data_IF_988316500217
#
_entry.id   IF_988316500217
#
_cell.length_a   1.000
_cell.length_b   1.000
_cell.length_c   1.000
_cell.angle_alpha   90.00
_cell.angle_beta   90.00
_cell.angle_gamma   90.00
#
_symmetry.space_group_name_H-M   'P 1'
#
loop_
_entity.id
_entity.type
_entity.pdbx_description
1 polymer ?
#
# COMPACT_ATOMS: atom_id res chain seq x y z
N UNK A 1 0.30 -28.23 -13.73
CA UNK A 1 0.01 -26.97 -12.72
C UNK A 1 0.14 -27.54 -11.30
N UNK A 2 1.27 -27.24 -10.55
CA UNK A 2 1.29 -27.72 -9.16
C UNK A 2 0.80 -26.56 -8.54
N UNK A 3 -0.23 -26.81 -7.70
CA UNK A 3 -0.86 -25.96 -6.61
C UNK A 3 0.20 -25.73 -5.48
N UNK A 4 1.08 -24.57 -4.88
CA UNK A 4 1.81 -24.65 -4.08
C UNK A 4 0.81 -24.21 -2.85
N UNK A 5 0.42 -26.08 -2.27
CA UNK A 5 0.02 -26.15 -0.94
C UNK A 5 0.50 -26.20 0.35
N UNK A 6 1.67 -25.14 0.41
CA UNK A 6 2.04 -25.31 1.76
C UNK A 6 1.51 -24.93 2.83
N UNK A 7 2.04 -25.05 3.76
CA UNK A 7 0.88 -24.79 4.92
C UNK A 7 0.85 -23.34 5.22
N UNK A 8 -0.72 -22.95 6.26
CA UNK A 8 -0.34 -21.71 6.17
C UNK A 8 0.75 -20.30 6.66
N UNK A 9 1.32 -20.87 7.94
CA UNK A 9 2.36 -20.34 8.15
C UNK A 9 3.69 -19.90 6.89
N UNK A 10 3.78 -21.38 5.81
CA UNK A 10 4.46 -20.96 4.86
C UNK A 10 4.49 -19.97 4.00
N UNK A 11 3.36 -20.15 3.69
CA UNK A 11 2.89 -19.46 2.82
C UNK A 11 2.65 -17.71 3.11
N UNK A 12 2.59 -17.35 4.52
CA UNK A 12 2.49 -15.77 5.49
C UNK A 12 3.80 -15.69 4.59
N UNK A 13 4.76 -16.92 5.76
CA UNK A 13 6.38 -16.15 5.40
C UNK A 13 6.69 -15.72 3.49
N UNK A 14 6.46 -16.36 2.74
CA UNK A 14 6.38 -16.53 1.27
C UNK A 14 5.94 -14.91 1.04
N UNK A 15 4.48 -14.24 1.29
CA UNK A 15 3.98 -13.12 1.19
C UNK A 15 4.52 -12.23 1.99
N UNK A 16 5.37 -12.41 3.04
CA UNK A 16 6.11 -11.52 3.99
C UNK A 16 7.45 -11.33 2.75
N UNK A 17 8.11 -12.44 2.57
CA UNK A 17 9.79 -12.28 1.99
C UNK A 17 9.21 -11.49 0.40
N UNK A 18 7.92 -11.71 -0.54
CA UNK A 18 8.30 -11.56 -1.70
C UNK A 18 7.56 -9.93 -1.80
N UNK A 19 6.71 -9.63 -0.59
CA UNK A 19 6.37 -8.14 -0.26
C UNK A 19 7.00 -7.13 0.09
N UNK A 20 8.53 -7.91 0.83
CA UNK A 20 9.47 -7.17 1.67
C UNK A 20 10.17 -6.71 0.09
N UNK A 21 10.66 -7.74 -0.97
CA UNK A 21 11.39 -7.18 -2.07
C UNK A 21 10.85 -6.90 -3.21
N UNK A 22 10.02 -6.95 -3.54
CA UNK A 22 8.62 -5.86 -4.34
C UNK A 22 8.82 -4.48 -3.81
N UNK A 23 8.81 -4.28 -2.55
CA UNK A 23 8.59 -2.95 -1.73
C UNK A 23 10.22 -2.14 -2.22
N UNK A 24 10.86 -2.44 -1.77
CA UNK A 24 12.36 -2.42 -1.63
C UNK A 24 13.20 -1.80 -3.34
N UNK A 25 12.11 -2.83 -4.46
CA UNK A 25 12.32 -2.35 -5.36
C UNK A 25 11.35 -1.37 -5.95
N UNK A 26 10.21 -1.17 -5.58
CA UNK A 26 9.51 -0.09 -5.64
C UNK A 26 9.85 1.14 -4.77
N UNK A 27 10.46 1.32 -3.85
CA UNK A 27 10.67 2.48 -3.08
C UNK A 27 12.26 2.68 -3.94
N UNK A 28 13.38 1.88 -4.36
CA UNK A 28 14.14 2.02 -5.39
C UNK A 28 13.84 3.21 -6.83
N UNK A 29 13.06 2.34 -7.50
CA UNK A 29 12.82 3.03 -8.94
C UNK A 29 11.68 4.41 -8.43
N UNK A 30 11.35 4.62 -7.46
CA UNK A 30 10.68 5.83 -7.48
C UNK A 30 11.97 7.01 -7.04
N UNK A 31 12.90 6.80 -6.29
CA UNK A 31 14.21 7.41 -5.74
C UNK A 31 14.72 7.65 -6.91
N UNK A 32 14.71 7.14 -8.28
CA UNK A 32 15.29 7.57 -9.50
C UNK A 32 14.26 8.39 -10.43
N UNK A 33 12.78 8.49 -9.77
CA UNK A 33 12.05 8.71 -10.83
C UNK A 33 11.46 7.78 -11.65
N UNK A 34 12.07 6.73 -11.56
CA UNK A 34 11.55 5.74 -12.51
C UNK A 34 9.84 5.32 -12.32
N UNK A 35 9.23 4.95 -13.80
CA UNK A 35 7.63 4.84 -13.84
C UNK A 35 7.34 3.43 -12.81
N UNK A 36 6.48 3.47 -11.43
CA UNK A 36 6.18 2.29 -11.54
C UNK A 36 4.88 1.75 -11.95
N UNK A 37 4.56 0.45 -12.38
CA UNK A 37 3.61 -0.14 -12.44
C UNK A 37 2.69 -0.20 -11.47
N UNK A 38 1.42 -0.13 -12.21
CA UNK A 38 0.09 -0.31 -11.11
C UNK A 38 0.34 -1.77 -10.77
N UNK A 39 0.28 -2.49 -11.72
CA UNK A 39 0.38 -3.81 -10.79
C UNK A 39 1.00 -4.20 -9.40
N UNK A 40 2.00 -3.84 -9.53
CA UNK A 40 3.16 -3.69 -8.50
C UNK A 40 2.58 -2.62 -7.34
N UNK A 41 1.73 -1.71 -6.65
CA UNK A 41 1.16 -1.29 -6.34
C UNK A 41 0.05 -1.65 -5.63
N UNK A 42 -0.68 -2.39 -6.55
CA UNK A 42 -1.77 -3.20 -6.26
C UNK A 42 -1.42 -4.62 -5.36
N UNK A 43 -0.49 -5.24 -6.07
CA UNK A 43 0.22 -6.49 -4.90
C UNK A 43 0.72 -6.08 -3.90
N UNK A 44 1.17 -4.85 -3.26
CA UNK A 44 1.64 -4.87 -2.69
C UNK A 44 0.31 -4.38 -1.46
N UNK A 45 -0.50 -3.64 -1.91
CA UNK A 45 -2.07 -3.25 -1.00
C UNK A 45 -2.71 -4.71 -0.56
N UNK A 46 -2.69 -5.35 -1.57
CA UNK A 46 -2.96 -6.84 -1.55
C UNK A 46 -2.23 -7.57 -0.53
N UNK A 47 -0.85 -8.09 -0.78
CA UNK A 47 0.05 -8.10 0.41
C UNK A 47 -0.16 -7.57 1.68
N UNK A 48 -0.30 -6.42 1.73
CA UNK A 48 -0.63 -5.51 3.19
C UNK A 48 -1.73 -5.71 3.94
N UNK A 49 -3.07 -6.39 3.19
CA UNK A 49 -4.36 -6.64 3.77
C UNK A 49 -4.29 -8.51 4.00
N UNK A 50 -3.17 -8.73 3.16
CA UNK A 50 -3.06 -10.54 3.83
C UNK A 50 -2.63 -10.16 5.05
N UNK A 51 -1.22 -9.48 5.34
CA UNK A 51 -0.43 -9.93 6.53
C UNK A 51 -1.40 -9.67 8.30
N UNK A 52 -1.90 -7.93 7.33
CA UNK A 52 -3.17 -7.46 8.88
C UNK A 52 -4.09 -8.59 8.83
N UNK A 53 -5.02 -9.26 8.02
CA UNK A 53 -6.12 -10.28 8.65
C UNK A 53 -5.33 -11.57 9.13
N UNK A 54 -3.78 -11.64 8.99
CA UNK A 54 -3.33 -12.66 10.03
C UNK A 54 -2.33 -12.07 11.05
N UNK A 55 -2.85 -10.84 11.69
CA UNK A 55 -2.13 -10.02 12.69
C UNK A 55 -0.10 -10.25 12.30
N UNK A 56 0.21 -10.44 11.08
CA UNK A 56 1.49 -10.47 10.98
C UNK A 56 1.64 -8.61 10.91
N UNK A 57 2.89 -8.08 11.59
CA UNK A 57 3.41 -6.52 11.34
C UNK A 57 3.66 -6.73 9.65
N UNK A 58 3.37 -5.56 9.43
CA UNK A 58 4.40 -5.21 8.11
C UNK A 58 5.54 -4.63 8.04
N UNK A 59 6.50 -5.62 6.97
CA UNK A 59 7.29 -5.32 6.76
C UNK A 59 7.96 -3.48 6.71
N UNK A 60 8.82 -3.00 6.79
CA UNK A 60 9.47 -1.80 7.10
C UNK A 60 9.22 -1.02 5.46
N UNK A 61 9.74 -1.70 4.69
CA UNK A 61 9.72 -0.97 3.39
C UNK A 61 7.67 -1.12 2.71
N UNK A 62 7.19 -1.97 2.85
CA UNK A 62 6.06 -2.46 2.74
C UNK A 62 5.43 -1.10 3.52
N UNK A 63 5.68 -1.05 4.85
CA UNK A 63 4.77 0.17 5.77
C UNK A 63 5.30 1.05 5.07
N UNK A 64 6.14 1.63 4.68
CA UNK A 64 6.48 2.91 3.98
C UNK A 64 5.66 3.21 2.75
N UNK A 65 5.54 2.25 2.30
CA UNK A 65 4.38 1.83 0.76
C UNK A 65 3.05 2.72 1.23
N UNK A 66 2.56 1.80 2.00
CA UNK A 66 1.15 2.31 2.78
C UNK A 66 1.09 3.01 3.29
N UNK A 67 1.40 3.87 3.69
CA UNK A 67 1.94 5.37 4.69
C UNK A 67 1.81 6.08 3.41
N UNK A 68 2.81 6.19 2.14
CA UNK A 68 2.79 6.92 1.05
C UNK A 68 1.38 7.35 0.86
N UNK A 69 0.58 6.01 0.23
CA UNK A 69 -0.39 5.82 -0.07
C UNK A 69 -1.61 6.86 0.18
N UNK A 70 -1.40 6.29 1.39
CA UNK A 70 -2.60 7.14 2.84
C UNK A 70 -2.17 8.65 2.02
N UNK A 71 -1.03 8.85 2.62
CA UNK A 71 -1.20 10.45 2.44
C UNK A 71 -1.23 11.21 1.50
N UNK A 72 -1.38 10.50 0.54
CA UNK A 72 -1.67 11.00 -1.28
C UNK A 72 -3.01 11.13 -1.08
N UNK A 73 -3.62 9.97 -0.64
CA UNK A 73 -5.75 9.97 -0.29
C UNK A 73 -6.11 11.47 0.63
N UNK A 74 -5.66 11.45 1.65
CA UNK A 74 -5.56 12.15 2.77
C UNK A 74 -5.90 13.80 1.83
N UNK A 75 -4.48 14.22 1.46
CA UNK A 75 -3.94 15.33 0.36
C UNK A 75 -5.04 15.26 -0.70
N UNK A 76 -5.58 14.58 -1.28
CA UNK A 76 -6.68 14.70 -2.04
C UNK A 76 -7.98 14.90 -1.96
N UNK A 77 -8.35 14.44 -0.40
CA UNK A 77 -9.57 14.22 0.14
C UNK A 77 -9.64 16.19 0.34
N UNK A 78 -8.62 16.35 1.04
CA UNK A 78 -8.48 17.86 1.82
C UNK A 78 -8.33 18.75 0.28
N UNK A 79 -7.67 18.55 -0.55
CA UNK A 79 -8.03 19.12 -2.15
C UNK A 79 -9.37 19.19 -2.42
N UNK A 80 -10.19 17.96 -2.41
CA UNK A 80 -11.42 18.04 -3.02
C UNK A 80 -12.54 19.21 -2.05
N UNK A 81 -11.99 18.96 -0.49
CA UNK A 81 -13.36 19.70 0.33
C UNK A 81 -12.46 21.15 0.51
N UNK A 82 -11.86 21.31 -0.16
CA UNK A 82 -11.87 23.16 -0.21
C UNK A 82 -12.65 23.69 -1.32
N UNK A 83 -12.82 22.83 -2.28
CA UNK A 83 -13.77 23.44 -3.75
C UNK A 83 -15.30 23.13 -3.03
N UNK A 84 -15.69 22.58 -2.08
CA UNK A 84 -17.08 22.78 -1.61
C UNK A 84 -16.99 23.75 -0.41
N UNK A 85 -16.08 24.47 0.04
CA UNK A 85 -16.26 25.76 0.92
C UNK A 85 -17.33 26.84 0.71
N UNK A 86 -16.86 27.37 -0.25
CA UNK A 86 -18.32 28.29 -0.27
C UNK A 86 -19.79 28.18 -0.47
N UNK A 87 -20.29 26.60 -0.33
CA UNK A 87 -21.92 26.05 0.03
C UNK A 87 -22.04 26.04 1.69
N UNK A 88 -21.15 26.14 2.49
CA UNK A 88 -21.11 26.26 3.73
C UNK A 88 -21.66 27.07 4.49
N UNK A 89 -22.59 28.05 3.84
CA UNK A 89 -23.22 28.98 4.20
C UNK A 89 -23.29 29.17 5.60
N UNK A 90 -23.27 30.42 6.49
CA UNK A 90 -23.39 30.76 7.88
C UNK A 90 -24.56 30.36 8.47
N UNK A 91 -24.67 29.43 9.07
CA UNK A 91 -25.98 29.34 9.77
C UNK A 91 -25.62 30.74 11.03
N UNK A 92 -26.15 31.86 10.84
CA UNK A 92 -26.41 32.68 11.83
C UNK A 92 -27.64 32.51 13.17
#
# INVERSE_FOLDING_TARGET
MTAETGDPPERLSKVVRLSTLLADQVLAAQAVEQPVPKAHINALLDAAIILDKYQVALPAPLGQIVDQISDVEDQEAGRLAWLFRPFQGSAR
#
